data_IF_235314090909
#
_entry.id   IF_235314090909
#
_cell.length_a   1.000
_cell.length_b   1.000
_cell.length_c   1.000
_cell.angle_alpha   90.00
_cell.angle_beta   90.00
_cell.angle_gamma   90.00
#
_symmetry.space_group_name_H-M   'P 1'
#
loop_
_entity.id
_entity.type
_entity.pdbx_description
1 polymer ?
#
# COMPACT_ATOMS: atom_id res chain seq x y z
N UNK A 1 -15.38 29.53 26.52
CA UNK A 1 -16.31 28.33 25.17
C UNK A 1 -15.89 28.51 23.49
N UNK A 2 -14.65 27.69 23.56
CA UNK A 2 -13.57 27.51 22.51
C UNK A 2 -14.45 26.63 21.42
N UNK A 3 -15.33 27.15 20.72
CA UNK A 3 -15.35 26.90 19.47
C UNK A 3 -13.76 26.27 18.35
N UNK A 4 -13.72 25.09 18.16
CA UNK A 4 -12.66 24.58 17.66
C UNK A 4 -13.29 24.61 15.82
N UNK A 5 -12.21 25.41 15.61
CA UNK A 5 -12.45 25.25 14.02
C UNK A 5 -11.44 23.59 13.42
N UNK A 6 -11.83 23.00 13.43
CA UNK A 6 -11.82 21.55 13.16
C UNK A 6 -12.77 21.70 11.35
N UNK A 7 -12.77 22.18 10.31
CA UNK A 7 -13.25 21.37 9.11
C UNK A 7 -12.87 22.55 8.30
N UNK A 8 -11.69 22.67 7.47
CA UNK A 8 -11.26 23.83 6.23
C UNK A 8 -9.80 23.07 5.92
N UNK A 9 -9.75 21.86 6.03
CA UNK A 9 -8.25 21.15 5.24
C UNK A 9 -8.36 21.63 4.03
N UNK A 10 -9.47 21.55 2.83
CA UNK A 10 -9.99 21.49 1.30
C UNK A 10 -9.91 23.19 0.72
N UNK A 11 -10.15 24.10 1.61
CA UNK A 11 -10.43 25.30 0.99
C UNK A 11 -9.39 26.31 0.77
N UNK A 12 -8.07 26.09 1.47
CA UNK A 12 -7.09 27.01 1.69
C UNK A 12 -5.90 26.18 1.51
N UNK A 13 -5.23 25.62 0.40
CA UNK A 13 -4.30 25.00 -0.25
C UNK A 13 -3.71 24.71 -1.55
N UNK A 14 -2.57 24.76 -1.97
CA UNK A 14 -2.08 24.59 -3.07
C UNK A 14 -2.32 23.10 -3.76
N UNK A 15 -2.67 23.39 -5.36
CA UNK A 15 -3.36 22.29 -6.45
C UNK A 15 -2.80 20.95 -6.47
N UNK A 16 -3.01 19.88 -6.32
CA UNK A 16 -2.98 18.91 -6.99
C UNK A 16 -1.49 17.51 -5.44
N UNK A 17 -1.78 18.37 -4.17
CA UNK A 17 -1.08 17.50 -3.47
C UNK A 17 -2.14 16.41 -2.35
N UNK A 18 -2.19 15.42 -2.25
CA UNK A 18 -3.03 14.62 -1.65
C UNK A 18 -2.60 15.10 -0.01
N UNK A 19 -3.81 15.30 0.90
CA UNK A 19 -3.30 15.32 2.39
C UNK A 19 -4.15 14.83 2.98
N UNK A 20 -3.58 14.46 4.47
CA UNK A 20 -4.40 13.49 5.34
C UNK A 20 -5.87 13.51 5.41
N UNK A 21 -6.32 12.14 4.89
CA UNK A 21 -8.02 12.56 4.56
C UNK A 21 -8.89 12.91 3.77
N UNK A 22 -8.02 13.31 2.43
CA UNK A 22 -8.08 13.03 1.18
C UNK A 22 -7.98 11.77 0.25
N UNK A 23 -8.32 11.36 -0.60
CA UNK A 23 -7.63 10.30 -1.55
C UNK A 23 -7.16 10.60 -3.07
N UNK A 24 -7.27 12.08 -3.34
CA UNK A 24 -6.77 12.09 -4.39
C UNK A 24 -7.24 14.07 -4.61
N UNK A 25 -6.28 14.98 -5.34
CA UNK A 25 -6.48 15.91 -5.47
C UNK A 25 -6.37 16.38 -7.12
N UNK A 26 -7.62 16.93 -7.83
CA UNK A 26 -7.85 17.11 -9.05
C UNK A 26 -7.63 18.57 -9.18
N UNK A 27 -7.86 19.29 -8.12
CA UNK A 27 -8.31 20.84 -8.15
C UNK A 27 -9.59 21.19 -8.69
N UNK A 28 -10.22 22.59 -9.40
CA UNK A 28 -10.82 23.27 -9.44
C UNK A 28 -12.06 22.03 -10.36
N UNK A 29 -13.51 22.18 -10.48
CA UNK A 29 -14.11 21.63 -11.16
C UNK A 29 -14.05 21.57 -12.65
N UNK A 30 -13.91 22.84 -13.24
CA UNK A 30 -13.74 22.47 -15.19
C UNK A 30 -12.18 21.86 -15.40
N UNK A 31 -11.29 21.92 -14.83
CA UNK A 31 -9.75 21.13 -14.48
C UNK A 31 -10.68 19.66 -14.36
N UNK A 32 -10.70 19.50 -13.10
CA UNK A 32 -10.84 17.96 -13.03
C UNK A 32 -11.33 16.91 -13.40
N UNK A 33 -12.90 17.28 -13.95
CA UNK A 33 -13.63 16.55 -15.20
C UNK A 33 -12.82 16.15 -16.28
N UNK A 34 -12.23 16.88 -16.67
CA UNK A 34 -11.32 16.67 -17.71
C UNK A 34 -9.96 16.18 -17.87
N UNK A 35 -9.10 15.71 -16.33
CA UNK A 35 -7.90 15.68 -16.21
C UNK A 35 -7.45 14.43 -15.24
N UNK A 36 -8.90 14.39 -14.98
CA UNK A 36 -8.68 13.48 -13.62
C UNK A 36 -10.21 12.78 -13.05
N UNK A 37 -10.86 11.93 -14.27
CA UNK A 37 -11.88 11.54 -13.78
C UNK A 37 -12.19 10.69 -13.02
N UNK A 38 -11.36 10.12 -12.49
CA UNK A 38 -11.17 9.52 -11.24
C UNK A 38 -11.80 9.94 -9.49
N UNK A 39 -11.35 11.12 -9.56
CA UNK A 39 -11.39 12.17 -8.62
C UNK A 39 -12.64 13.16 -8.68
N UNK A 40 -13.24 13.17 -7.33
CA UNK A 40 -13.96 14.28 -7.29
C UNK A 40 -13.13 16.06 -7.22
N UNK A 41 -13.72 17.31 -7.81
CA UNK A 41 -13.53 18.44 -7.83
C UNK A 41 -13.39 18.78 -6.35
N UNK A 42 -12.75 19.75 -6.00
CA UNK A 42 -12.59 20.74 -4.48
C UNK A 42 -13.85 21.47 -5.51
N UNK A 43 -14.83 21.33 -4.88
CA UNK A 43 -16.45 21.90 -4.89
C UNK A 43 -16.49 22.47 -3.39
N UNK A 44 -16.35 24.09 -3.41
CA UNK A 44 -16.78 24.82 -1.90
C UNK A 44 -18.41 24.09 -1.65
N UNK A 45 -18.23 23.61 -0.61
CA UNK A 45 -19.47 23.90 0.37
C UNK A 45 -20.88 23.78 -0.43
N UNK A 46 -21.53 23.03 -1.09
CA UNK A 46 -22.79 22.61 -1.86
C UNK A 46 -22.50 20.44 -1.46
N UNK A 47 -23.81 20.60 -0.57
CA UNK A 47 -23.81 19.02 -0.80
C UNK A 47 -25.21 18.54 -1.66
N UNK A 48 -24.40 18.30 -2.58
CA UNK A 48 -24.74 17.24 -3.69
C UNK A 48 -25.34 16.29 -3.65
N UNK A 49 -27.09 16.31 -2.95
CA UNK A 49 -27.50 15.41 -2.22
C UNK A 49 -28.39 14.58 -3.44
N UNK A 50 -27.53 13.15 -4.19
CA UNK A 50 -27.79 12.36 -4.73
C UNK A 50 -27.90 11.30 -3.51
N UNK A 51 -29.43 10.49 -3.61
CA UNK A 51 -29.66 9.38 -2.91
C UNK A 51 -29.60 9.69 -1.38
N UNK A 52 -29.43 10.93 -0.58
CA UNK A 52 -29.50 10.62 0.96
C UNK A 52 -27.86 10.59 1.13
N UNK A 53 -27.33 10.14 1.07
CA UNK A 53 -26.31 9.80 1.84
C UNK A 53 -24.87 11.38 1.34
N UNK A 54 -24.81 11.47 3.14
CA UNK A 54 -23.70 12.88 2.61
C UNK A 54 -22.36 12.89 2.48
N UNK A 55 -22.22 12.82 1.57
CA UNK A 55 -20.93 12.81 0.84
C UNK A 55 -19.52 13.61 1.18
N UNK A 56 -18.91 13.15 1.44
CA UNK A 56 -17.36 14.24 1.77
C UNK A 56 -16.89 15.12 0.92
N UNK A 57 -17.58 16.53 0.76
CA UNK A 57 -16.97 17.38 -0.09
C UNK A 57 -15.47 17.37 -0.96
N UNK A 58 -15.26 16.94 -1.82
CA UNK A 58 -14.12 17.43 -2.94
C UNK A 58 -13.10 15.97 -2.55
N UNK A 59 -12.32 16.20 -3.12
CA UNK A 59 -10.73 15.13 -2.56
C UNK A 59 -10.72 14.09 -2.73
N UNK A 60 -11.90 13.56 -3.44
CA UNK A 60 -12.31 11.86 -2.80
C UNK A 60 -12.75 10.76 -4.34
N UNK A 61 -12.91 9.81 -4.23
CA UNK A 61 -12.87 8.90 -5.39
C UNK A 61 -14.27 9.56 -6.02
N UNK A 62 -14.34 9.59 -7.44
CA UNK A 62 -15.71 9.82 -7.75
C UNK A 62 -16.85 9.01 -7.81
N UNK A 63 -18.01 9.22 -7.50
CA UNK A 63 -19.24 8.24 -7.58
C UNK A 63 -19.26 7.46 -8.56
N UNK A 64 -18.76 7.62 -10.54
CA UNK A 64 -19.02 6.74 -11.23
C UNK A 64 -17.51 5.88 -11.16
N UNK A 65 -16.67 6.02 -10.28
CA UNK A 65 -15.32 5.57 -10.23
C UNK A 65 -15.25 4.33 -8.89
N UNK A 66 -14.35 3.42 -8.86
CA UNK A 66 -14.40 2.53 -8.53
C UNK A 66 -13.06 2.63 -7.17
N UNK A 67 -12.09 3.43 -8.20
CA UNK A 67 -10.56 3.31 -7.05
C UNK A 67 -10.15 4.71 -7.66
N UNK A 68 -8.92 5.30 -7.24
CA UNK A 68 -8.13 6.27 -7.95
C UNK A 68 -6.43 5.37 -8.18
N UNK A 69 -5.91 6.07 -9.05
CA UNK A 69 -4.91 5.80 -9.19
C UNK A 69 -3.66 6.13 -7.96
N UNK A 70 -3.89 7.16 -7.20
CA UNK A 70 -3.65 7.66 -6.22
C UNK A 70 -3.12 6.82 -4.93
N UNK A 71 -4.36 6.09 -4.71
CA UNK A 71 -4.42 5.03 -3.95
C UNK A 71 -3.21 3.42 -4.17
N UNK A 72 -2.63 3.40 -5.56
CA UNK A 72 -1.43 2.67 -5.79
C UNK A 72 -2.13 1.67 -6.87
N UNK A 73 -0.91 0.87 -7.09
CA UNK A 73 -1.00 0.17 -8.02
C UNK A 73 -1.82 -0.92 -8.42
N UNK A 74 -3.14 -0.74 -7.37
CA UNK A 74 -4.41 -1.71 -7.59
C UNK A 74 -5.63 -0.84 -8.35
N UNK A 75 -5.14 0.16 -8.63
CA UNK A 75 -6.08 0.95 -9.42
C UNK A 75 -5.51 1.21 -11.01
N UNK A 76 -6.28 1.43 -11.83
CA UNK A 76 -5.74 1.98 -13.04
C UNK A 76 -6.30 3.65 -13.38
N UNK A 77 -5.66 3.77 -14.56
CA UNK A 77 -6.11 5.44 -15.07
C UNK A 77 -7.59 5.16 -15.51
N UNK A 78 -8.18 4.45 -15.92
CA UNK A 78 -9.75 4.28 -15.73
C UNK A 78 -10.53 4.06 -14.95
N UNK A 79 -9.79 4.23 -13.75
CA UNK A 79 -10.56 4.30 -12.53
C UNK A 79 -11.36 2.83 -12.01
N UNK A 80 -10.24 1.78 -12.54
CA UNK A 80 -10.42 0.37 -12.36
C UNK A 80 -10.13 -0.34 -11.64
N UNK A 81 -10.35 -1.35 -10.96
CA UNK A 81 -9.42 -2.42 -10.08
C UNK A 81 -8.37 -2.70 -11.43
N UNK A 82 -6.96 -2.54 -11.11
CA UNK A 82 -5.98 -3.42 -11.86
C UNK A 82 -6.25 -4.87 -11.77
N UNK A 83 -5.83 -5.97 -13.00
CA UNK A 83 -5.59 -6.95 -12.75
C UNK A 83 -4.22 -7.44 -13.15
N UNK A 84 -4.35 -8.04 -11.58
CA UNK A 84 -2.93 -8.52 -11.45
C UNK A 84 -3.36 -9.94 -10.41
N UNK A 85 -3.83 -10.92 -11.46
CA UNK A 85 -4.25 -12.01 -11.32
C UNK A 85 -2.85 -12.90 -11.52
N UNK A 86 -2.30 -12.81 -12.22
CA UNK A 86 -1.40 -13.33 -12.62
C UNK A 86 -0.27 -13.23 -11.72
N UNK A 87 -0.18 -11.91 -10.37
CA UNK A 87 0.56 -12.05 -9.35
C UNK A 87 -0.43 -12.37 -7.91
N UNK A 88 -1.32 -13.39 -8.40
CA UNK A 88 -2.19 -14.03 -7.37
C UNK A 88 -2.79 -12.51 -6.14
N UNK A 89 -2.96 -11.37 -7.18
CA UNK A 89 -3.24 -10.30 -6.20
C UNK A 89 -5.03 -9.84 -6.71
N UNK A 90 -5.72 -9.70 -5.94
CA UNK A 90 -6.90 -9.60 -6.12
C UNK A 90 -7.71 -8.09 -5.17
N UNK A 91 -7.60 -6.95 -5.93
CA UNK A 91 -7.61 -5.80 -5.93
C UNK A 91 -8.74 -5.48 -5.00
N UNK A 92 -9.78 -5.88 -6.26
CA UNK A 92 -11.36 -6.03 -5.01
C UNK A 92 -11.66 -5.90 -3.62
N UNK A 93 -9.86 -6.62 -3.18
CA UNK A 93 -10.42 -7.38 -1.56
C UNK A 93 -9.12 -6.30 -0.65
N UNK A 94 -8.39 -5.21 -1.53
CA UNK A 94 -7.78 -4.74 -0.80
C UNK A 94 -8.28 -3.94 0.17
N UNK A 95 -9.11 -3.21 0.77
CA UNK A 95 -10.20 -2.72 1.46
C UNK A 95 -10.98 -3.87 2.35
N UNK A 96 -10.59 -4.85 2.55
CA UNK A 96 -11.85 -5.94 2.83
C UNK A 96 -11.43 -5.77 4.07
N UNK A 97 -12.04 -5.47 5.57
CA UNK A 97 -11.76 -5.57 7.03
C UNK A 97 -12.11 -6.85 7.77
N UNK A 98 -11.49 -6.96 8.35
CA UNK A 98 -12.01 -7.72 9.70
C UNK A 98 -13.15 -7.72 10.01
N UNK A 99 -14.34 -8.23 9.63
CA UNK A 99 -15.68 -8.19 9.78
C UNK A 99 -16.38 -9.65 10.26
N UNK A 100 -15.56 -10.59 10.94
CA UNK A 100 -16.05 -11.81 10.73
C UNK A 100 -16.09 -11.92 12.25
N UNK A 101 -17.50 -12.17 12.34
CA UNK A 101 -17.95 -12.75 14.06
C UNK A 101 -17.09 -12.86 15.14
N UNK A 102 -16.72 -14.15 14.53
CA UNK A 102 -15.43 -14.76 15.34
C UNK A 102 -14.17 -15.03 14.47
N UNK A 103 -12.94 -13.94 15.16
CA UNK A 103 -11.97 -14.05 14.49
C UNK A 103 -11.59 -15.11 14.75
N UNK A 104 -11.32 -16.20 13.54
CA UNK A 104 -10.77 -17.22 13.64
C UNK A 104 -9.38 -17.70 12.13
N UNK A 105 -8.28 -18.39 11.86
CA UNK A 105 -8.14 -18.08 10.94
C UNK A 105 -8.11 -18.53 9.77
N UNK A 106 -9.51 -18.56 9.42
CA UNK A 106 -10.20 -18.88 8.09
C UNK A 106 -10.88 -17.06 7.69
N UNK A 107 -10.60 -16.16 8.76
CA UNK A 107 -11.42 -15.23 8.59
C UNK A 107 -10.27 -14.11 7.96
N UNK A 108 -10.74 -13.69 6.12
CA UNK A 108 -9.98 -13.35 5.50
C UNK A 108 -9.91 -11.81 5.58
N UNK A 109 -9.38 -10.88 4.95
CA UNK A 109 -8.96 -9.69 4.96
C UNK A 109 -7.82 -9.21 3.73
N UNK A 110 -7.56 -7.85 3.38
CA UNK A 110 -6.94 -7.26 2.35
C UNK A 110 -6.84 -8.08 1.29
N UNK A 111 -5.52 -7.71 0.45
CA UNK A 111 -4.82 -9.12 -0.62
C UNK A 111 -3.99 -10.26 0.14
N UNK A 112 -5.19 -11.27 0.19
CA UNK A 112 -4.74 -12.64 0.78
C UNK A 112 -4.77 -13.00 2.06
N UNK A 113 -4.95 -11.86 2.96
CA UNK A 113 -4.80 -11.87 4.50
C UNK A 113 -5.56 -12.62 5.39
N UNK A 114 -5.58 -12.47 6.78
CA UNK A 114 -5.91 -13.30 7.52
C UNK A 114 -6.17 -12.33 8.62
N UNK A 115 -6.73 -12.37 9.55
CA UNK A 115 -7.59 -11.60 10.85
C UNK A 115 -6.96 -11.90 11.92
N UNK A 116 -5.93 -11.57 13.02
CA UNK A 116 -5.68 -11.55 13.93
C UNK A 116 -6.60 -10.99 15.01
N UNK A 117 -6.64 -11.92 16.16
CA UNK A 117 -7.26 -11.30 17.46
C UNK A 117 -8.07 -10.18 17.64
N UNK A 118 -7.16 -9.33 17.44
CA UNK A 118 -7.41 -7.80 17.63
C UNK A 118 -7.87 -7.45 16.75
N UNK A 119 -8.26 -7.60 15.43
CA UNK A 119 -8.75 -7.25 14.26
C UNK A 119 -7.92 -6.78 13.64
N UNK A 120 -6.55 -6.93 13.72
CA UNK A 120 -5.91 -6.33 12.59
C UNK A 120 -5.68 -7.57 11.66
N UNK A 121 -5.73 -6.63 10.21
CA UNK A 121 -5.26 -7.80 9.04
C UNK A 121 -3.75 -7.60 8.62
N UNK A 122 -3.02 -8.82 8.58
CA UNK A 122 -1.86 -9.75 7.89
C UNK A 122 -1.30 -10.25 7.23
N UNK A 123 -0.62 -10.47 6.20
CA UNK A 123 -0.36 -12.17 5.05
C UNK A 123 -0.63 -13.37 6.60
N UNK A 124 -0.77 -14.10 5.30
CA UNK A 124 -1.62 -15.25 6.02
C UNK A 124 -0.23 -16.27 6.44
N UNK A 125 0.84 -15.96 5.63
CA UNK A 125 1.65 -16.25 6.33
C UNK A 125 2.45 -16.52 7.76
N UNK A 126 2.16 -15.10 8.22
CA UNK A 126 2.34 -14.65 9.53
C UNK A 126 1.31 -14.84 10.42
N UNK A 127 -0.18 -14.76 10.16
CA UNK A 127 -1.40 -14.37 10.80
C UNK A 127 -1.63 -15.66 11.53
N UNK A 128 -1.54 -16.81 10.53
CA UNK A 128 -1.73 -18.67 10.69
C UNK A 128 -0.95 -18.55 11.86
N UNK A 129 0.27 -18.26 11.60
CA UNK A 129 0.92 -18.63 12.94
C UNK A 129 0.73 -17.88 14.73
N UNK A 130 -0.03 -16.70 14.28
CA UNK A 130 -0.19 -16.12 15.40
C UNK A 130 0.71 -14.84 15.16
N UNK A 131 1.50 -14.59 14.66
CA UNK A 131 2.26 -13.38 14.25
C UNK A 131 1.73 -12.25 13.67
N UNK A 132 2.27 -11.32 13.96
CA UNK A 132 2.18 -9.63 12.68
C UNK A 132 3.20 -9.59 11.29
N UNK A 133 2.29 -9.30 10.40
CA UNK A 133 3.23 -8.90 9.36
C UNK A 133 3.81 -7.48 9.88
N UNK A 134 5.21 -7.89 8.60
CA UNK A 134 5.94 -6.49 9.17
C UNK A 134 6.87 -6.20 7.86
N UNK A 135 7.67 -5.26 7.85
CA UNK A 135 8.18 -4.63 6.66
C UNK A 135 9.95 -5.70 6.84
N UNK A 136 9.74 -6.75 5.32
CA UNK A 136 11.06 -7.06 5.28
C UNK A 136 12.52 -6.18 5.22
N UNK A 137 13.61 -6.77 6.13
CA UNK A 137 14.77 -6.48 6.43
C UNK A 137 15.17 -5.83 4.64
N UNK A 138 16.17 -4.72 4.98
CA UNK A 138 16.00 -4.20 3.68
C UNK A 138 17.58 -5.24 2.40
N UNK A 139 17.66 -6.38 3.57
CA UNK A 139 18.54 -7.57 2.50
C UNK A 139 16.95 -8.40 1.62
N UNK A 140 15.79 -8.39 2.09
CA UNK A 140 14.67 -9.27 1.80
C UNK A 140 14.64 -10.27 2.95
N UNK A 141 13.92 -10.89 2.84
CA UNK A 141 13.37 -11.80 3.98
C UNK A 141 14.04 -13.28 4.14
N UNK A 142 15.37 -13.22 3.93
CA UNK A 142 16.36 -14.62 3.81
C UNK A 142 15.96 -15.56 3.26
N UNK A 143 16.25 -16.92 3.43
CA UNK A 143 16.22 -17.95 3.27
C UNK A 143 16.22 -18.68 1.70
N UNK A 144 15.47 -18.98 1.62
CA UNK A 144 15.75 -19.85 0.26
C UNK A 144 14.90 -18.73 -1.01
N UNK A 145 13.98 -17.51 -0.11
CA UNK A 145 13.22 -16.63 -0.70
C UNK A 145 14.53 -15.41 -1.14
N UNK A 146 15.31 -14.95 -0.86
CA UNK A 146 16.70 -14.15 -0.55
C UNK A 146 17.65 -14.77 -1.50
N UNK A 147 17.94 -15.98 -1.54
CA UNK A 147 18.57 -16.87 -2.33
C UNK A 147 18.20 -17.04 -4.00
N UNK A 148 17.20 -17.00 -3.90
CA UNK A 148 16.09 -16.60 -5.18
C UNK A 148 16.32 -15.42 -5.67
N UNK A 149 16.67 -14.14 -4.83
CA UNK A 149 16.67 -12.70 -4.97
C UNK A 149 14.80 -12.51 -5.22
N UNK A 150 13.86 -13.33 -4.96
CA UNK A 150 12.91 -13.18 -4.25
C UNK A 150 12.02 -12.33 -3.69
N UNK A 151 11.06 -11.47 -3.37
CA UNK A 151 10.14 -10.41 -2.27
C UNK A 151 9.51 -11.93 -1.74
N UNK A 152 9.48 -11.48 -0.81
CA UNK A 152 8.50 -12.18 0.31
C UNK A 152 7.89 -11.65 1.53
N UNK A 153 6.90 -12.08 2.19
CA UNK A 153 6.17 -12.10 3.93
C UNK A 153 7.63 -12.31 4.49
N UNK A 154 6.99 -11.49 5.63
CA UNK A 154 8.30 -11.14 7.05
C UNK A 154 7.22 -11.31 7.65
N UNK A 155 7.44 -11.78 8.99
CA UNK A 155 6.50 -11.85 10.41
C UNK A 155 7.16 -11.04 11.43
N UNK A 156 6.81 -10.48 12.33
CA UNK A 156 7.36 -10.08 14.11
C UNK A 156 7.36 -11.15 14.81
N UNK A 157 8.59 -11.89 15.23
CA UNK A 157 8.53 -12.77 16.03
C UNK A 157 8.49 -12.14 17.80
N UNK A 158 7.81 -13.70 18.59
CA UNK A 158 6.98 -12.37 19.84
C UNK A 158 8.12 -11.79 20.39
N UNK A 159 9.40 -13.24 20.57
CA UNK A 159 10.31 -12.50 21.90
C UNK A 159 10.85 -11.78 21.73
N UNK A 160 11.42 -11.30 20.59
CA UNK A 160 12.63 -10.50 20.10
C UNK A 160 12.31 -8.98 19.31
N UNK A 161 10.84 -9.36 18.96
CA UNK A 161 10.04 -8.14 17.93
C UNK A 161 11.07 -7.96 16.91
N UNK A 162 11.53 -9.25 16.46
CA UNK A 162 12.53 -8.66 15.33
C UNK A 162 11.69 -8.86 13.96
N UNK A 163 12.09 -8.95 12.73
CA UNK A 163 11.15 -9.27 11.48
C UNK A 163 12.66 -9.99 11.05
N UNK A 164 11.70 -11.27 10.47
CA UNK A 164 12.08 -12.45 9.58
C UNK A 164 11.28 -12.34 8.78
N UNK A 165 11.91 -13.26 7.67
CA UNK A 165 11.38 -13.82 6.61
C UNK A 165 10.13 -15.03 7.16
N UNK A 166 9.13 -15.53 6.20
CA UNK A 166 8.08 -16.57 6.76
C UNK A 166 8.51 -17.84 7.09
N UNK A 167 9.65 -18.14 5.95
CA UNK A 167 10.39 -19.53 6.09
C UNK A 167 11.06 -19.65 7.55
N UNK A 168 11.36 -18.37 7.91
CA UNK A 168 12.35 -18.63 9.78
C UNK A 168 11.60 -18.19 10.90
N UNK A 169 10.47 -17.61 10.64
CA UNK A 169 9.15 -17.36 11.44
C UNK A 169 8.59 -18.83 11.80
N UNK A 170 8.67 -19.50 11.06
CA UNK A 170 7.87 -21.27 10.98
C UNK A 170 8.81 -22.33 11.12
N UNK A 171 10.26 -21.88 11.15
CA UNK A 171 11.35 -22.66 11.22
C UNK A 171 11.48 -22.59 12.96
N UNK A 172 11.44 -21.55 13.43
CA UNK A 172 11.60 -21.14 14.89
C UNK A 172 10.66 -21.18 15.54
N UNK A 173 8.62 -21.69 15.04
CA UNK A 173 7.61 -22.16 15.87
C UNK A 173 7.45 -23.46 15.73
N UNK A 174 8.60 -24.01 14.35
CA UNK A 174 8.21 -25.64 14.54
C UNK A 174 9.83 -26.60 15.91
N UNK A 175 10.44 -25.62 16.17
CA UNK A 175 11.46 -25.84 16.89
C UNK A 175 10.66 -26.20 18.16
N UNK A 176 9.70 -25.09 18.62
CA UNK A 176 8.53 -25.63 19.77
C UNK A 176 7.12 -26.33 19.64
N UNK A 177 6.42 -26.21 18.24
CA UNK A 177 5.07 -26.73 18.30
C UNK A 177 5.35 -27.35 16.32
N UNK A 178 4.68 -28.50 16.60
CA UNK A 178 4.00 -28.54 15.39
C UNK A 178 3.14 -27.22 14.27
N UNK A 179 3.51 -27.39 12.94
CA UNK A 179 3.22 -26.19 12.21
C UNK A 179 1.77 -26.39 12.16
N UNK A 180 0.67 -25.75 11.78
CA UNK A 180 -0.80 -25.80 11.47
C UNK A 180 -0.80 -26.81 10.28
N UNK A 181 -1.87 -27.43 9.87
CA UNK A 181 -1.69 -28.10 8.96
C UNK A 181 -2.40 -27.13 7.50
N UNK A 182 -2.91 -26.02 7.67
CA UNK A 182 -3.04 -25.10 6.76
C UNK A 182 -2.50 -23.97 6.29
N UNK A 183 -1.13 -23.88 7.27
CA UNK A 183 0.03 -22.58 7.01
C UNK A 183 0.31 -23.43 5.50
N UNK A 184 1.08 -22.67 4.46
CA UNK A 184 0.96 -20.89 4.95
C UNK A 184 -0.24 -20.20 4.36
N UNK A 185 -1.22 -21.15 4.10
CA UNK A 185 -2.70 -20.49 3.97
C UNK A 185 -2.78 -20.51 2.21
N UNK A 186 -3.61 -21.02 1.69
CA UNK A 186 -4.16 -20.99 0.11
C UNK A 186 -3.86 -19.70 -0.45
N UNK A 187 -3.36 -19.61 -1.47
CA UNK A 187 -2.70 -18.59 -2.09
C UNK A 187 -2.68 -19.12 -3.81
N UNK A 188 -3.17 -17.75 -5.01
CA UNK A 188 -2.72 -17.63 -5.95
C UNK A 188 -1.53 -17.13 -6.44
N UNK A 189 -0.85 -17.84 -7.86
CA UNK A 189 0.00 -16.52 -8.24
C UNK A 189 1.38 -17.15 -7.93
N UNK A 190 2.77 -16.38 -7.53
CA UNK A 190 3.95 -16.76 -8.34
C UNK A 190 4.60 -16.84 -6.43
N UNK A 191 4.84 -18.45 -6.20
CA UNK A 191 5.22 -18.80 -5.52
C UNK A 191 7.05 -19.45 -5.32
N UNK A 192 7.23 -19.71 -4.63
CA UNK A 192 8.89 -20.72 -3.91
C UNK A 192 8.25 -21.79 -3.07
N UNK A 193 9.16 -23.00 -3.36
CA UNK A 193 8.58 -24.01 -2.40
C UNK A 193 9.41 -24.57 -1.54
N UNK A 194 9.22 -24.04 -0.36
CA UNK A 194 10.47 -24.51 0.64
C UNK A 194 10.02 -25.93 0.96
N UNK A 195 11.41 -26.43 1.54
CA UNK A 195 11.49 -27.66 2.72
C UNK A 195 11.46 -27.77 3.82
N UNK A 196 10.98 -27.57 4.69
CA UNK A 196 10.70 -27.61 6.55
C UNK A 196 11.18 -29.03 6.91
N UNK A 197 12.02 -29.49 8.04
CA UNK A 197 12.19 -30.64 8.33
C UNK A 197 12.39 -30.26 9.66
N UNK A 198 11.66 -31.44 10.39
CA UNK A 198 11.97 -31.17 11.78
C UNK A 198 13.21 -31.62 12.39
N UNK A 199 13.88 -30.42 13.65
CA UNK A 199 14.85 -30.20 13.77
C UNK A 199 15.27 -31.24 14.99
N UNK A 200 15.73 -32.92 14.51
CA UNK A 200 16.52 -33.69 14.74
C UNK A 200 15.94 -35.09 13.75
N UNK A 201 17.10 -35.21 13.38
CA UNK A 201 17.29 -36.51 12.02
C UNK A 201 15.96 -37.34 11.60
N UNK A 202 14.82 -35.95 10.94
CA UNK A 202 13.71 -36.52 10.56
C UNK A 202 13.81 -36.74 9.04
N UNK A 203 13.71 -38.08 8.37
CA UNK A 203 12.93 -38.49 7.25
C UNK A 203 11.84 -37.74 6.68
N UNK A 204 11.49 -36.99 7.21
CA UNK A 204 9.81 -36.46 7.51
C UNK A 204 10.24 -34.68 7.22
N UNK A 205 10.07 -34.32 5.88
CA UNK A 205 10.01 -33.24 5.15
C UNK A 205 8.77 -32.74 4.79
N UNK A 206 8.20 -31.51 5.48
CA UNK A 206 6.99 -31.01 4.32
C UNK A 206 7.34 -30.00 3.51
N UNK A 207 7.08 -30.60 2.24
CA UNK A 207 7.41 -29.25 0.91
C UNK A 207 6.09 -28.31 0.97
N UNK A 208 6.20 -27.16 1.20
CA UNK A 208 5.09 -25.85 1.29
C UNK A 208 5.40 -24.66 0.45
N UNK A 209 4.24 -24.53 -0.62
CA UNK A 209 4.63 -23.11 -0.85
C UNK A 209 4.12 -21.99 -0.52
N UNK A 210 5.16 -21.05 -0.47
CA UNK A 210 5.04 -20.12 0.06
C UNK A 210 5.00 -18.40 -1.25
N UNK A 211 3.78 -17.26 -0.82
CA UNK A 211 4.00 -16.64 -2.14
C UNK A 211 5.37 -15.59 -1.87
N UNK A 212 6.24 -15.72 -3.31
CA UNK A 212 7.04 -15.06 -3.96
C UNK A 212 7.41 -14.41 -5.26
N UNK A 213 7.75 -13.28 -5.31
CA UNK A 213 7.67 -12.58 -6.84
C UNK A 213 9.01 -12.52 -6.96
N UNK A 214 9.26 -12.35 -8.34
CA UNK A 214 10.66 -12.24 -8.97
C UNK A 214 11.00 -10.77 -9.06
N UNK A 215 12.29 -10.16 -8.94
CA UNK A 215 12.24 -8.90 -8.82
C UNK A 215 11.61 -8.21 -10.56
N UNK A 216 11.09 -6.78 -10.10
CA UNK A 216 10.38 -6.48 -11.29
C UNK A 216 9.00 -6.78 -10.71
N UNK A 217 8.64 -7.63 -10.93
CA UNK A 217 7.11 -8.40 -10.49
C UNK A 217 6.30 -7.90 -9.71
N UNK A 218 5.14 -7.78 -9.73
CA UNK A 218 4.12 -6.64 -8.45
C UNK A 218 4.05 -7.99 -7.24
N UNK A 219 4.33 -7.01 -6.51
CA UNK A 219 4.33 -8.17 -5.05
C UNK A 219 2.88 -7.11 -3.94
N UNK A 220 2.81 -8.01 -2.93
CA UNK A 220 2.32 -7.20 -1.81
C UNK A 220 2.95 -7.38 -0.34
N UNK A 221 2.69 -6.22 -0.05
CA UNK A 221 3.69 -5.98 1.25
C UNK A 221 2.61 -5.45 2.35
N UNK A 222 2.72 -5.63 3.74
CA UNK A 222 1.37 -5.02 4.67
C UNK A 222 0.21 -4.47 4.03
N UNK A 223 -0.60 -5.61 3.64
CA UNK A 223 -1.61 -5.28 2.48
C UNK A 223 -1.40 -4.05 1.13
N UNK A 224 -0.65 -4.07 0.79
CA UNK A 224 0.04 -2.45 -0.13
C UNK A 224 0.50 -3.53 -0.69
N UNK A 225 0.04 -3.30 -2.12
CA UNK A 225 0.77 -3.48 -3.62
C UNK A 225 2.16 -2.48 -3.81
N UNK A 226 3.15 -3.68 -4.33
CA UNK A 226 4.31 -2.51 -4.76
C UNK A 226 5.04 -3.43 -5.98
N UNK A 227 6.17 -3.07 -6.39
CA UNK A 227 7.42 -3.96 -7.48
C UNK A 227 8.27 -4.64 -6.26
N UNK A 228 8.68 -5.66 -6.68
CA UNK A 228 9.73 -6.30 -6.09
C UNK A 228 10.83 -5.82 -6.97
N UNK A 229 11.66 -5.13 -5.41
CA UNK A 229 13.11 -4.59 -5.95
C UNK A 229 14.26 -6.10 -6.08
N UNK A 230 15.30 -6.00 -6.95
CA UNK A 230 16.15 -6.90 -6.88
C UNK A 230 16.94 -7.20 -5.40
N UNK A 231 16.67 -6.89 -4.64
CA UNK A 231 16.87 -7.12 -2.88
C UNK A 231 15.87 -7.84 -2.25
N UNK A 232 15.37 -8.13 -3.08
CA UNK A 232 14.17 -8.78 -2.01
C UNK A 232 13.02 -8.11 -1.53
N UNK A 233 12.72 -6.86 -1.84
CA UNK A 233 11.67 -6.12 -0.57
C UNK A 233 10.64 -5.52 -2.03
N UNK A 234 9.99 -5.59 -1.26
CA UNK A 234 8.62 -5.30 -1.87
C UNK A 234 8.50 -3.72 -1.77
N UNK A 235 8.35 -2.99 -2.90
CA UNK A 235 8.63 -1.16 -2.59
C UNK A 235 7.08 -0.82 -3.12
N UNK A 236 6.28 0.22 -2.15
CA UNK A 236 5.33 0.78 -2.57
C UNK A 236 5.86 1.70 -3.59
N UNK A 237 4.92 1.66 -5.10
CA UNK A 237 4.87 2.71 -5.68
C UNK A 237 4.14 4.01 -5.61
N UNK A 238 4.98 4.57 -5.36
CA UNK A 238 3.86 5.98 -5.04
C UNK A 238 3.41 6.28 -6.61
N UNK A 239 2.09 6.10 -7.33
CA UNK A 239 2.28 6.82 -8.26
C UNK A 239 1.09 8.06 -7.50
N UNK A 240 2.12 9.32 -7.40
CA UNK A 240 1.35 10.53 -7.66
C UNK A 240 1.08 10.45 -8.67
N UNK A 241 -0.28 11.37 -9.11
CA UNK A 241 -0.11 12.35 -10.00
C UNK A 241 0.58 12.86 -9.95
N UNK A 242 2.25 13.31 -10.57
CA UNK A 242 2.44 14.52 -10.91
C UNK A 242 1.75 15.50 -11.08
N UNK A 243 1.50 16.69 -9.88
CA UNK A 243 1.07 17.77 -9.87
C UNK A 243 1.00 18.20 -11.62
N UNK A 244 -0.12 17.97 -12.17
CA UNK A 244 0.60 18.48 -14.03
C UNK A 244 0.08 20.05 -13.55
N UNK A 245 -0.48 20.88 -12.26
CA UNK A 245 -1.27 21.97 -12.50
C UNK A 245 -0.08 23.36 -12.38
N UNK A 246 1.29 22.73 -11.83
CA UNK A 246 2.59 23.94 -12.04
C UNK A 246 3.53 23.58 -12.42
N UNK A 247 4.00 23.07 -13.60
CA UNK A 247 5.38 22.92 -13.78
C UNK A 247 6.56 23.39 -13.35
N UNK A 248 6.20 24.83 -13.60
CA UNK A 248 7.03 26.11 -13.66
C UNK A 248 7.64 26.54 -12.33
N UNK A 249 6.78 25.71 -11.36
CA UNK A 249 7.06 26.35 -9.87
C UNK A 249 8.43 25.35 -9.33
N UNK A 250 8.20 24.16 -9.84
CA UNK A 250 9.34 22.80 -9.16
C UNK A 250 11.04 23.20 -9.59
N UNK A 251 10.90 24.03 -11.05
CA UNK A 251 12.14 23.89 -11.63
C UNK A 251 13.37 24.70 -11.03
N UNK A 252 12.87 25.99 -10.46
CA UNK A 252 13.46 27.05 -9.90
C UNK A 252 14.72 26.34 -8.19
N UNK A 253 14.09 25.34 -7.87
CA UNK A 253 14.59 24.53 -6.54
C UNK A 253 16.48 23.53 -6.92
N UNK A 254 16.13 23.06 -8.67
CA UNK A 254 17.51 22.65 -8.89
C UNK A 254 18.71 23.14 -9.86
N UNK A 255 18.65 24.46 -10.25
CA UNK A 255 19.24 25.49 -10.49
C UNK A 255 19.63 26.50 -9.32
N UNK A 256 20.44 26.29 -8.38
CA UNK A 256 21.18 27.34 -8.02
C UNK A 256 21.36 28.38 -8.66
N UNK A 257 21.31 29.48 -9.33
CA UNK A 257 22.14 30.43 -9.70
C UNK A 257 21.05 31.91 -9.00
N UNK A 258 21.27 32.18 -8.26
CA UNK A 258 20.84 33.76 -7.36
C UNK A 258 20.94 34.88 -8.92
N UNK A 259 20.16 34.73 -8.75
CA UNK A 259 19.70 36.52 -9.35
C UNK A 259 19.20 37.55 -8.71
N UNK A 260 18.79 38.40 -7.58
CA UNK A 260 18.35 39.27 -7.16
C UNK A 260 17.90 40.19 -7.69
N UNK A 261 16.81 40.83 -7.84
CA UNK A 261 16.75 41.79 -8.45
C UNK A 261 16.88 43.27 -7.89
N UNK A 262 18.04 43.83 -8.49
CA UNK A 262 18.66 45.43 -7.73
C UNK A 262 17.30 46.03 -8.61
N UNK A 263 16.79 47.28 -7.66
CA UNK A 263 15.72 47.57 -8.26
C UNK A 263 16.68 49.14 -9.20
N UNK A 264 15.90 49.45 -10.44
CA UNK A 264 16.27 50.43 -11.24
C UNK A 264 15.43 51.53 -10.32
N UNK A 265 16.30 52.76 -9.84
CA UNK A 265 15.89 54.11 -9.59
C UNK A 265 16.17 54.82 -10.48
N UNK A 266 15.57 56.31 -11.73
CA UNK A 266 15.70 56.93 -12.71
C UNK A 266 16.58 58.27 -12.40
N UNK A 267 17.57 58.19 -12.69
CA UNK A 267 18.02 59.62 -13.10
C UNK A 267 18.51 60.01 -14.03
N UNK A 268 17.62 61.24 -14.93
CA UNK A 268 17.51 62.67 -15.64
C UNK A 268 19.19 62.71 -16.58
N UNK A 269 19.18 62.89 -17.70
CA UNK A 269 19.71 63.65 -18.94
C UNK A 269 21.09 64.73 -17.72
N UNK A 270 22.14 64.62 -18.36
CA UNK A 270 23.13 65.63 -19.31
C UNK A 270 23.90 65.00 -19.95
#
# INVERSE_FOLDING_TARGET
>A
MVIKFLLLGCLLRFAGIIEEGETCDCGMPFLCHQRDPCCTPRAGGALVSEEGALHKEGCSVAPSAVCHPAQGLCCTSECTYANLTRSGIDCSSQDMKCTCKHVMASCRCGLGGRCLPDRSCHAAECAILGLRECPCPPNGPGGVITKNKKCGVCCKLKNDERCVGAEFAAKELMAAFRLPDDWPGFHKGPSVTLELCEVDNSTVCRSVQIRAWSPGEVCVTLNTVGVCSPRGTCKSVVTTPTSNVYPDIMVSVITGRGFGPEPVFPQSRK
#
